data_IF_374746993953
#
_entry.id   IF_374746993953
#
_cell.length_a   1.000
_cell.length_b   1.000
_cell.length_c   1.000
_cell.angle_alpha   90.00
_cell.angle_beta   90.00
_cell.angle_gamma   90.00
#
_symmetry.space_group_name_H-M   'P 1'
#
loop_
_entity.id
_entity.type
_entity.pdbx_description
1 polymer ?
#
# COMPACT_ATOMS: atom_id res chain seq x y z
N UNK A 1 -35.47 6.64 -14.00
CA UNK A 1 -34.71 6.68 -15.64
C UNK A 1 -33.78 7.96 -14.83
N UNK A 2 -32.25 7.34 -14.59
CA UNK A 2 -30.53 7.90 -14.92
C UNK A 2 -30.39 8.45 -15.83
N UNK A 3 -30.41 9.62 -16.28
CA UNK A 3 -29.90 9.94 -17.23
C UNK A 3 -28.42 10.70 -16.50
N UNK A 4 -27.22 10.20 -16.80
CA UNK A 4 -25.97 10.77 -16.66
C UNK A 4 -24.61 10.69 -17.61
N UNK A 5 -24.44 12.13 -18.46
CA UNK A 5 -23.34 12.46 -18.52
C UNK A 5 -22.71 11.75 -20.14
N UNK A 6 -22.79 11.62 -21.33
CA UNK A 6 -22.01 12.10 -21.94
C UNK A 6 -20.98 13.42 -21.77
N UNK A 7 -20.32 13.52 -21.58
CA UNK A 7 -19.29 14.70 -21.94
C UNK A 7 -19.25 15.07 -23.26
N UNK A 8 -19.85 16.12 -23.90
CA UNK A 8 -19.95 16.67 -25.54
C UNK A 8 -18.44 17.52 -25.59
N UNK A 9 -17.55 16.67 -26.72
CA UNK A 9 -16.78 17.77 -27.51
C UNK A 9 -16.24 17.11 -28.79
N UNK A 10 -16.02 17.42 -30.02
CA UNK A 10 -15.62 17.49 -31.23
C UNK A 10 -15.65 16.11 -31.81
N UNK A 11 -15.72 16.30 -32.66
CA UNK A 11 -15.24 15.08 -33.98
C UNK A 11 -15.70 13.84 -33.54
N UNK A 12 -17.23 13.26 -33.80
CA UNK A 12 -17.44 12.24 -33.62
C UNK A 12 -16.90 11.23 -35.26
N UNK A 13 -15.87 10.79 -35.16
CA UNK A 13 -15.43 9.46 -35.53
C UNK A 13 -16.48 8.04 -35.22
N UNK A 14 -17.21 8.05 -36.33
CA UNK A 14 -18.35 6.94 -35.65
C UNK A 14 -17.74 5.27 -35.93
N UNK A 15 -16.80 4.63 -36.54
CA UNK A 15 -16.07 4.16 -36.60
C UNK A 15 -15.61 3.98 -34.57
N UNK A 16 -15.04 4.75 -33.98
CA UNK A 16 -14.96 4.80 -33.00
C UNK A 16 -15.86 4.61 -31.37
N UNK A 17 -17.63 5.07 -31.82
CA UNK A 17 -18.10 5.30 -31.34
C UNK A 17 -18.79 3.63 -31.28
N UNK A 18 -18.81 3.12 -32.36
CA UNK A 18 -19.60 1.69 -32.16
C UNK A 18 -18.58 1.03 -31.61
N UNK A 19 -17.07 1.19 -31.54
CA UNK A 19 -16.45 -0.10 -30.81
C UNK A 19 -16.59 0.39 -28.98
N UNK A 20 -16.46 1.64 -28.75
CA UNK A 20 -16.95 1.79 -27.50
C UNK A 20 -18.33 1.28 -27.08
N UNK A 21 -19.32 1.27 -27.46
CA UNK A 21 -21.23 1.20 -27.77
C UNK A 21 -20.79 -0.76 -27.47
N UNK A 22 -19.98 -1.38 -28.07
CA UNK A 22 -19.70 -2.84 -28.11
C UNK A 22 -18.84 -3.32 -26.69
N UNK A 23 -18.07 -2.42 -26.46
CA UNK A 23 -17.50 -2.74 -24.95
C UNK A 23 -18.18 -2.19 -23.51
N UNK A 24 -19.49 -1.36 -23.71
CA UNK A 24 -20.54 -1.46 -23.27
C UNK A 24 -21.07 -2.31 -22.44
N UNK A 25 -21.44 -3.00 -24.03
CA UNK A 25 -22.93 -3.65 -23.84
C UNK A 25 -22.01 -4.83 -23.52
N UNK A 26 -20.63 -5.42 -23.37
CA UNK A 26 -19.92 -6.16 -23.20
C UNK A 26 -19.85 -6.24 -21.60
N UNK A 27 -19.74 -5.27 -21.29
CA UNK A 27 -19.98 -4.97 -19.65
C UNK A 27 -21.23 -4.94 -18.92
N UNK A 28 -22.31 -4.69 -19.91
CA UNK A 28 -23.47 -4.77 -19.01
C UNK A 28 -24.06 -6.33 -19.18
N UNK A 29 -23.55 -7.00 -20.07
CA UNK A 29 -24.12 -8.98 -20.06
C UNK A 29 -22.71 -9.79 -18.88
N UNK A 30 -22.02 -8.93 -18.14
CA UNK A 30 -21.01 -9.52 -17.57
C UNK A 30 -19.61 -10.04 -19.08
N UNK A 31 -19.54 -9.66 -19.94
CA UNK A 31 -18.51 -10.06 -20.53
C UNK A 31 -17.25 -9.29 -20.94
N UNK A 32 -16.30 -10.06 -20.69
CA UNK A 32 -14.90 -9.83 -20.88
C UNK A 32 -14.27 -10.15 -21.95
N UNK A 33 -12.88 -9.42 -22.58
CA UNK A 33 -12.56 -9.20 -23.66
C UNK A 33 -12.17 -10.39 -24.51
N UNK A 34 -12.37 -11.89 -23.69
CA UNK A 34 -12.20 -13.00 -24.69
C UNK A 34 -13.12 -13.84 -25.07
N UNK A 35 -14.51 -13.11 -24.15
CA UNK A 35 -16.00 -13.38 -24.78
C UNK A 35 -16.62 -12.79 -26.34
N UNK A 36 -15.58 -11.21 -25.58
CA UNK A 36 -15.99 -10.09 -27.06
C UNK A 36 -15.40 -10.80 -27.94
N UNK A 37 -14.23 -11.56 -28.20
CA UNK A 37 -13.65 -12.04 -29.70
C UNK A 37 -14.02 -12.66 -29.66
N UNK A 38 -14.59 -13.95 -29.43
CA UNK A 38 -15.65 -14.89 -29.65
C UNK A 38 -16.80 -14.42 -30.77
N UNK A 39 -17.40 -13.53 -29.97
CA UNK A 39 -18.73 -12.70 -30.47
C UNK A 39 -17.95 -12.56 -32.06
N UNK A 40 -17.16 -11.56 -31.51
CA UNK A 40 -16.68 -11.03 -32.88
C UNK A 40 -16.72 -11.67 -34.06
N UNK A 41 -15.61 -13.18 -33.84
CA UNK A 41 -15.40 -14.00 -34.47
C UNK A 41 -16.42 -14.60 -35.44
N UNK A 42 -18.16 -14.77 -34.36
CA UNK A 42 -18.91 -15.77 -34.97
C UNK A 42 -19.63 -14.75 -35.74
N UNK A 43 -19.76 -13.39 -35.26
CA UNK A 43 -20.41 -12.62 -36.69
C UNK A 43 -19.57 -12.10 -37.64
N UNK A 44 -18.49 -12.35 -37.54
CA UNK A 44 -17.88 -12.63 -38.52
C UNK A 44 -17.07 -10.85 -38.89
N UNK A 45 -16.95 -10.03 -37.81
CA UNK A 45 -16.59 -8.97 -37.95
C UNK A 45 -15.32 -8.71 -36.83
N UNK A 46 -14.45 -7.81 -37.75
CA UNK A 46 -12.54 -8.37 -37.39
C UNK A 46 -12.94 -7.73 -35.40
N UNK A 47 -12.40 -7.94 -35.10
CA UNK A 47 -12.14 -8.66 -33.50
C UNK A 47 -11.53 -6.83 -32.83
N UNK A 48 -11.76 -6.34 -31.67
CA UNK A 48 -11.07 -5.02 -31.29
C UNK A 48 -9.94 -5.72 -30.77
N UNK A 49 -8.98 -4.80 -31.33
CA UNK A 49 -7.23 -4.80 -30.60
C UNK A 49 -7.55 -4.75 -29.08
N UNK A 50 -6.42 -5.79 -28.21
CA UNK A 50 -6.76 -5.71 -26.81
C UNK A 50 -6.19 -4.24 -26.34
N UNK A 51 -5.61 -3.63 -27.07
CA UNK A 51 -4.86 -2.34 -26.17
C UNK A 51 -6.36 -1.46 -26.69
N UNK A 52 -7.40 -1.44 -27.32
CA UNK A 52 -8.17 -0.30 -28.24
C UNK A 52 -9.17 -1.07 -27.14
N UNK A 53 -9.57 -2.24 -26.89
CA UNK A 53 -10.50 -2.60 -26.10
C UNK A 53 -10.16 -2.13 -24.47
N UNK A 54 -9.17 -2.55 -23.93
CA UNK A 54 -9.04 -1.73 -23.08
C UNK A 54 -8.84 -0.08 -22.15
N UNK A 55 -8.32 0.50 -23.26
CA UNK A 55 -9.14 2.11 -23.60
C UNK A 55 -10.47 2.50 -23.73
N UNK A 56 -11.29 1.63 -24.10
CA UNK A 56 -12.49 1.90 -24.38
C UNK A 56 -13.65 1.84 -22.76
N UNK A 57 -12.83 0.19 -22.61
CA UNK A 57 -13.63 -0.40 -20.89
C UNK A 57 -12.87 0.77 -19.99
N UNK A 58 -11.84 1.61 -19.87
CA UNK A 58 -11.38 2.21 -18.93
C UNK A 58 -12.28 3.76 -19.39
N UNK A 59 -12.54 3.72 -20.27
CA UNK A 59 -13.47 5.00 -20.26
C UNK A 59 -14.99 4.96 -20.30
N UNK A 60 -15.57 3.69 -20.37
CA UNK A 60 -17.06 2.67 -19.88
C UNK A 60 -17.40 3.02 -18.03
N UNK A 61 -16.19 1.94 -17.87
CA UNK A 61 -16.20 1.81 -16.35
C UNK A 61 -15.80 2.77 -15.46
N UNK A 62 -14.69 3.57 -15.85
CA UNK A 62 -13.86 4.80 -15.33
C UNK A 62 -12.79 3.70 -14.93
N UNK A 63 -11.81 4.89 -14.44
CA UNK A 63 -11.23 4.12 -13.36
C UNK A 63 -11.23 3.24 -12.26
N UNK A 64 -10.21 2.55 -11.84
CA UNK A 64 -10.56 1.68 -10.22
C UNK A 64 -10.81 2.63 -9.40
N UNK A 65 -10.30 4.01 -9.75
CA UNK A 65 -9.83 4.60 -8.21
C UNK A 65 -11.42 5.81 -8.18
N UNK A 66 -11.67 5.82 -9.72
CA UNK A 66 -13.41 6.58 -9.87
C UNK A 66 -13.64 5.19 -9.47
N UNK A 67 -14.25 4.01 -9.39
CA UNK A 67 -15.36 3.37 -8.66
C UNK A 67 -15.29 2.80 -7.71
N UNK A 68 -13.78 2.98 -6.29
CA UNK A 68 -13.55 3.06 -5.35
C UNK A 68 -14.53 4.54 -4.60
N UNK A 69 -14.29 5.50 -5.01
CA UNK A 69 -14.39 6.75 -4.69
C UNK A 69 -16.34 6.85 -4.73
N UNK A 70 -16.58 6.29 -6.03
CA UNK A 70 -18.44 6.00 -5.77
C UNK A 70 -18.90 4.49 -5.16
N UNK A 71 -18.11 3.91 -4.89
CA UNK A 71 -18.50 2.93 -3.84
C UNK A 71 -18.42 2.92 -2.78
N UNK A 72 -17.26 4.14 -2.59
CA UNK A 72 -17.54 4.85 -1.01
C UNK A 72 -18.76 5.80 -0.48
N UNK A 73 -18.79 6.95 -1.47
CA UNK A 73 -19.61 7.61 -1.74
C UNK A 73 -21.51 7.00 -1.37
N UNK A 74 -21.71 5.79 -2.23
CA UNK A 74 -22.88 5.40 -1.83
C UNK A 74 -22.97 4.13 -0.45
N UNK A 75 -22.00 3.64 -0.34
CA UNK A 75 -22.20 3.39 1.00
C UNK A 75 -21.76 4.11 2.30
N UNK A 76 -21.66 5.14 2.27
CA UNK A 76 -21.51 5.87 3.16
C UNK A 76 -23.16 6.49 2.79
N UNK A 77 -23.46 6.98 2.14
CA UNK A 77 -24.48 7.79 2.15
C UNK A 77 -25.92 7.13 2.29
N UNK A 78 -26.10 5.61 1.98
CA UNK A 78 -27.07 4.81 2.16
C UNK A 78 -27.54 4.32 3.52
N UNK A 79 -26.02 4.44 4.59
CA UNK A 79 -25.93 3.85 5.95
C UNK A 79 -26.67 4.36 6.80
N UNK A 80 -27.64 5.15 6.80
CA UNK A 80 -28.65 5.64 8.25
C UNK A 80 -29.70 4.86 7.30
N UNK A 81 -29.61 5.18 6.62
CA UNK A 81 -31.70 4.72 5.48
C UNK A 81 -31.69 3.17 5.47
N UNK A 82 -30.78 2.58 5.04
CA UNK A 82 -30.54 1.19 4.83
C UNK A 82 -30.70 0.22 6.28
N UNK A 83 -29.58 0.89 6.76
CA UNK A 83 -28.78 -0.02 7.64
C UNK A 83 -28.85 0.51 9.54
N UNK A 84 -29.17 1.73 9.56
CA UNK A 84 -29.34 2.46 10.83
C UNK A 84 -28.17 2.76 11.61
N UNK A 85 -27.41 2.80 10.91
CA UNK A 85 -25.74 2.90 11.43
C UNK A 85 -25.19 3.80 11.14
N UNK A 86 -24.09 4.87 11.18
CA UNK A 86 -23.01 5.74 11.20
C UNK A 86 -21.53 4.82 11.48
N UNK A 87 -21.19 5.47 10.06
CA UNK A 87 -19.83 5.20 10.09
C UNK A 87 -19.22 6.28 10.85
N UNK A 88 -18.30 6.03 11.88
CA UNK A 88 -17.32 6.87 12.78
C UNK A 88 -15.71 7.24 11.62
N UNK A 89 -15.19 6.04 11.56
CA UNK A 89 -13.87 5.85 10.98
C UNK A 89 -13.68 5.38 9.57
N UNK A 90 -12.77 5.97 8.98
CA UNK A 90 -12.68 5.10 7.59
C UNK A 90 -11.11 4.55 7.68
N UNK A 91 -10.79 3.27 7.29
CA UNK A 91 -9.67 2.84 6.99
C UNK A 91 -9.06 2.81 5.48
N UNK A 92 -8.18 3.69 4.85
CA UNK A 92 -8.06 3.89 3.63
C UNK A 92 -6.47 3.92 3.30
N UNK A 93 -5.79 4.32 2.07
CA UNK A 93 -4.83 4.32 2.18
C UNK A 93 -3.93 6.08 2.37
N UNK A 94 -2.66 6.38 2.31
CA UNK A 94 -2.28 7.70 2.34
C UNK A 94 -2.57 8.84 1.40
N UNK A 95 -2.82 8.65 0.36
CA UNK A 95 -3.56 9.51 -0.55
C UNK A 95 -4.84 8.84 -1.08
N UNK A 96 -5.66 8.81 -0.41
CA UNK A 96 -7.30 8.18 -0.83
C UNK A 96 -8.24 9.43 -0.81
N UNK A 97 -8.40 9.32 -1.92
CA UNK A 97 -9.31 10.05 -3.31
C UNK A 97 -11.20 9.78 -2.70
N UNK A 98 -11.37 8.55 -2.33
CA UNK A 98 -12.71 8.13 -1.49
C UNK A 98 -12.54 8.69 -0.55
N UNK A 99 -11.53 8.64 0.37
CA UNK A 99 -11.91 9.49 1.94
C UNK A 99 -12.57 11.03 1.68
N UNK A 100 -12.05 11.75 0.59
CA UNK A 100 -12.03 12.80 0.54
C UNK A 100 -13.45 13.12 0.25
N UNK A 101 -14.02 12.38 -0.91
CA UNK A 101 -15.15 12.48 -1.41
C UNK A 101 -16.24 11.66 -0.22
N UNK A 102 -16.23 11.34 0.61
CA UNK A 102 -16.45 10.52 1.81
C UNK A 102 -16.72 12.07 2.93
N UNK A 103 -15.73 12.95 3.10
CA UNK A 103 -16.07 14.01 3.44
C UNK A 103 -16.90 15.08 3.28
N UNK A 104 -16.72 14.85 1.61
CA UNK A 104 -17.11 16.44 1.23
C UNK A 104 -18.80 15.50 0.94
N UNK A 105 -18.84 14.56 0.85
CA UNK A 105 -20.77 13.97 0.92
C UNK A 105 -21.37 14.61 2.71
N UNK A 106 -20.19 14.73 3.17
CA UNK A 106 -20.80 14.84 4.89
C UNK A 106 -21.90 14.57 5.14
N UNK A 107 -22.25 12.78 4.99
CA UNK A 107 -23.42 12.00 5.32
C UNK A 107 -23.93 12.24 7.06
N UNK A 108 -22.94 12.53 7.56
CA UNK A 108 -23.10 13.00 8.81
C UNK A 108 -22.77 14.56 9.52
N UNK A 109 -24.43 15.08 9.17
CA UNK A 109 -23.77 16.70 9.92
C UNK A 109 -23.01 16.42 11.64
N UNK A 110 -22.46 17.30 11.72
CA UNK A 110 -21.99 17.61 12.96
C UNK A 110 -21.17 16.74 13.49
N UNK A 111 -20.47 15.26 12.77
CA UNK A 111 -19.82 14.58 13.06
C UNK A 111 -18.79 14.22 11.91
N UNK A 112 -17.58 13.99 12.67
CA UNK A 112 -16.51 14.05 11.84
C UNK A 112 -15.73 12.73 11.48
N UNK A 113 -15.34 12.44 9.90
CA UNK A 113 -14.90 11.07 10.07
C UNK A 113 -13.65 10.85 10.25
N UNK A 114 -13.27 10.70 10.67
CA UNK A 114 -11.52 9.86 11.08
C UNK A 114 -10.81 9.37 9.81
N UNK A 115 -9.97 9.45 9.82
CA UNK A 115 -9.30 8.89 8.44
C UNK A 115 -8.07 7.77 9.47
N UNK A 116 -8.31 6.23 9.19
CA UNK A 116 -7.34 5.79 9.45
C UNK A 116 -6.41 5.12 8.19
N UNK A 117 -4.95 4.51 8.67
CA UNK A 117 -4.07 4.34 7.70
C UNK A 117 -3.98 2.71 7.85
N UNK A 118 -3.58 2.45 6.69
CA UNK A 118 -3.29 1.18 6.88
C UNK A 118 -2.17 0.90 6.57
N UNK A 119 -1.98 -0.76 7.81
CA UNK A 119 -0.65 -1.01 8.55
C UNK A 119 0.27 -1.42 7.07
N UNK A 120 -0.90 -2.06 6.15
CA UNK A 120 0.15 -2.46 4.57
C UNK A 120 0.72 -1.51 3.89
N UNK A 121 0.06 -0.41 4.21
CA UNK A 121 0.06 0.98 3.29
C UNK A 121 1.22 1.29 4.19
N UNK A 122 1.49 1.63 5.24
CA UNK A 122 2.41 2.26 5.80
C UNK A 122 3.87 1.61 6.02
N UNK A 123 3.67 0.04 6.13
CA UNK A 123 4.76 -0.82 5.59
C UNK A 123 5.14 -0.31 4.52
N UNK A 124 4.38 -0.35 3.64
CA UNK A 124 5.01 -0.31 2.04
C UNK A 124 5.52 1.16 1.98
N UNK A 125 5.28 2.16 2.39
CA UNK A 125 5.78 3.33 2.29
C UNK A 125 6.85 3.59 3.07
N UNK A 126 7.24 2.99 3.92
CA UNK A 126 8.73 2.51 4.66
C UNK A 126 9.63 1.92 3.78
N UNK A 127 9.56 0.43 3.25
CA UNK A 127 10.00 -0.14 2.36
C UNK A 127 10.16 0.59 0.78
N UNK A 128 9.42 1.66 0.34
CA UNK A 128 9.80 2.11 -0.53
C UNK A 128 10.93 3.77 0.20
N UNK A 129 10.83 4.11 0.93
CA UNK A 129 11.57 5.23 1.63
C UNK A 129 13.59 4.00 1.91
N UNK A 130 13.42 3.32 2.09
CA UNK A 130 13.96 2.97 2.53
C UNK A 130 15.28 2.27 1.09
N UNK A 131 14.35 1.75 0.07
CA UNK A 131 14.56 1.74 -1.48
C UNK A 131 15.46 3.44 -1.69
N UNK A 132 14.30 3.89 -1.98
CA UNK A 132 14.68 5.42 -2.21
C UNK A 132 16.02 6.07 -1.65
N UNK A 133 16.58 5.36 -0.56
CA UNK A 133 17.95 5.85 0.29
C UNK A 133 18.84 4.84 -0.36
N UNK A 134 18.30 3.73 -0.01
CA UNK A 134 19.92 2.85 -0.69
C UNK A 134 20.42 2.86 -2.33
N UNK A 135 19.28 3.70 -3.12
CA UNK A 135 19.22 4.43 -4.72
C UNK A 135 20.27 5.34 -4.86
N UNK A 136 19.15 6.21 -4.47
CA UNK A 136 19.95 7.82 -4.21
C UNK A 136 20.94 8.20 -3.45
N UNK A 137 21.00 7.33 -1.81
CA UNK A 137 22.18 8.19 -1.27
C UNK A 137 23.24 6.65 -1.22
N UNK A 138 23.81 6.34 -2.86
CA UNK A 138 24.70 5.19 -2.92
C UNK A 138 24.52 4.45 -1.56
N UNK A 139 23.88 3.52 -0.67
CA UNK A 139 23.97 3.12 0.57
C UNK A 139 23.66 1.60 0.26
N UNK A 140 23.09 1.45 -0.75
CA UNK A 140 23.08 -0.13 -1.27
C UNK A 140 24.14 -0.38 -2.11
N UNK A 141 23.97 -1.73 -2.42
CA UNK A 141 25.20 -2.11 -3.62
C UNK A 141 25.55 -3.65 -3.33
N UNK A 142 26.53 -3.71 -3.50
CA UNK A 142 27.56 -5.15 -3.40
C UNK A 142 27.76 -5.07 -1.98
N UNK A 143 28.63 -6.05 -1.26
CA UNK A 143 29.03 -5.38 0.13
C UNK A 143 28.22 -5.99 1.46
N UNK A 144 29.38 -6.28 2.22
CA UNK A 144 28.75 -6.22 3.74
C UNK A 144 28.55 -5.09 4.36
N UNK A 145 26.97 -5.05 5.15
CA UNK A 145 27.02 -4.01 6.03
C UNK A 145 26.12 -2.76 5.13
N UNK A 146 25.69 -2.83 3.57
CA UNK A 146 25.02 -2.12 2.23
C UNK A 146 23.52 -2.42 3.16
N UNK A 147 22.92 -1.09 2.77
CA UNK A 147 21.55 -1.07 2.84
C UNK A 147 20.52 -1.93 1.05
N UNK A 148 21.17 -3.09 1.17
CA UNK A 148 20.92 -4.12 0.22
C UNK A 148 18.76 -3.78 -0.20
N UNK A 149 18.71 -4.27 -1.03
CA UNK A 149 17.08 -4.80 -0.88
C UNK A 149 16.96 -5.91 0.02
N UNK A 150 17.26 -7.03 0.28
CA UNK A 150 16.95 -7.63 1.16
C UNK A 150 17.04 -7.05 3.33
N UNK A 151 18.01 -5.92 2.63
CA UNK A 151 18.12 -5.08 3.89
C UNK A 151 17.13 -4.58 3.96
N UNK A 152 16.71 -3.81 3.05
CA UNK A 152 15.39 -2.65 3.45
C UNK A 152 14.24 -3.60 3.60
N UNK A 153 13.95 -4.57 2.85
CA UNK A 153 13.09 -5.63 3.44
C UNK A 153 12.89 -5.98 4.70
N UNK A 154 14.29 -6.18 5.60
CA UNK A 154 14.06 -7.05 6.59
C UNK A 154 13.72 -5.71 7.76
N UNK A 155 14.51 -4.53 7.45
CA UNK A 155 14.16 -3.28 8.23
C UNK A 155 12.88 -2.92 7.96
N UNK A 156 12.32 -3.28 6.88
CA UNK A 156 10.84 -3.09 6.79
C UNK A 156 10.05 -4.29 7.77
N UNK A 157 10.56 -5.29 7.52
CA UNK A 157 9.51 -6.32 8.13
C UNK A 157 9.61 -5.97 9.82
N UNK A 158 10.60 -5.51 10.66
CA UNK A 158 10.96 -5.17 11.62
C UNK A 158 10.07 -3.66 11.68
N UNK A 159 9.73 -2.75 11.28
CA UNK A 159 8.93 -1.87 11.34
C UNK A 159 7.45 -2.40 11.22
N UNK A 160 6.70 -2.93 10.99
CA UNK A 160 5.61 -3.27 10.42
C UNK A 160 5.55 -4.33 11.87
N UNK A 161 6.32 -5.27 12.44
CA UNK A 161 6.43 -5.86 13.54
C UNK A 161 6.37 -4.94 14.59
N UNK A 162 6.91 -3.78 15.16
CA UNK A 162 6.74 -2.86 16.04
C UNK A 162 5.61 -2.39 16.07
N UNK A 163 5.06 -2.03 15.03
CA UNK A 163 3.41 -1.54 15.26
C UNK A 163 2.56 -2.55 15.61
N UNK A 164 2.79 -3.52 15.24
CA UNK A 164 1.65 -4.85 15.72
C UNK A 164 1.92 -5.50 16.97
N UNK A 165 3.44 -5.28 17.41
CA UNK A 165 3.42 -5.82 18.46
C UNK A 165 2.95 -4.57 19.61
N UNK A 166 3.12 -3.40 19.70
CA UNK A 166 2.77 -2.30 20.59
C UNK A 166 1.59 -1.64 19.99
N UNK A 167 0.58 -2.25 19.79
CA UNK A 167 -1.12 -1.61 19.52
C UNK A 167 -1.19 -0.95 20.91
N UNK A 168 -1.52 0.52 20.73
CA UNK A 168 -2.01 0.98 22.39
C UNK A 168 -0.95 1.82 23.30
N UNK A 169 0.73 1.55 22.54
CA UNK A 169 1.41 2.52 23.09
C UNK A 169 2.69 2.55 22.04
N UNK A 170 2.32 4.36 21.39
CA UNK A 170 3.00 4.95 21.16
C UNK A 170 4.79 4.76 21.15
N UNK A 171 5.00 4.99 22.71
CA UNK A 171 6.38 5.23 23.05
C UNK A 171 7.01 3.66 22.92
N UNK A 172 6.29 2.63 23.02
CA UNK A 172 7.03 1.13 23.34
C UNK A 172 7.01 1.22 21.28
N UNK A 173 6.28 1.59 20.75
CA UNK A 173 6.23 1.34 18.82
C UNK A 173 7.35 1.90 18.60
N UNK A 174 7.43 2.98 18.87
CA UNK A 174 8.79 3.71 18.65
C UNK A 174 10.02 3.53 19.02
N UNK A 175 10.10 2.99 20.51
CA UNK A 175 11.38 2.16 21.19
C UNK A 175 11.44 0.88 20.13
N UNK A 176 10.72 -0.14 19.68
CA UNK A 176 10.99 -0.95 18.89
C UNK A 176 11.23 -0.96 17.36
N UNK A 177 10.70 0.01 16.62
CA UNK A 177 11.30 0.83 15.60
C UNK A 177 12.93 0.63 16.04
N UNK A 178 13.31 2.03 16.82
CA UNK A 178 14.70 1.61 16.96
C UNK A 178 15.33 0.45 17.26
N UNK A 179 14.92 -0.19 17.91
CA UNK A 179 15.09 -1.34 18.41
C UNK A 179 15.64 -2.52 17.41
N UNK A 180 15.16 -2.44 16.21
CA UNK A 180 15.10 -2.94 14.74
C UNK A 180 16.83 -2.28 13.97
N UNK A 181 16.34 -0.92 14.03
CA UNK A 181 17.84 -0.43 13.23
C UNK A 181 18.82 -0.03 13.95
N UNK A 182 18.91 -0.42 15.31
CA UNK A 182 19.96 -0.65 16.31
C UNK A 182 20.66 -1.69 16.46
N UNK A 183 19.63 -2.57 16.68
CA UNK A 183 20.29 -4.06 16.30
C UNK A 183 20.94 -4.39 14.98
N UNK A 184 21.09 -3.70 13.62
CA UNK A 184 21.48 -4.20 12.67
C UNK A 184 22.84 -3.68 13.06
N UNK A 185 22.70 -2.04 13.33
CA UNK A 185 24.42 -1.44 13.33
C UNK A 185 25.19 -2.00 14.85
N UNK A 186 24.70 -3.25 15.09
CA UNK A 186 25.39 -3.59 16.41
C UNK A 186 26.52 -4.56 16.21
N UNK A 187 27.39 -4.36 17.11
CA UNK A 187 28.92 -4.87 17.04
C UNK A 187 29.14 -5.37 18.29
N UNK A 188 30.61 -6.24 18.10
CA UNK A 188 31.09 -6.62 19.77
C UNK A 188 31.40 -5.60 20.47
N UNK A 189 32.24 -4.76 19.83
CA UNK A 189 33.39 -3.75 20.47
C UNK A 189 31.64 -2.65 20.99
N UNK A 190 30.51 -2.67 20.23
CA UNK A 190 30.04 -1.61 20.39
C UNK A 190 28.50 -2.09 20.19
N UNK A 191 27.66 -2.99 21.49
CA UNK A 191 26.59 -3.73 21.42
C UNK A 191 25.32 -2.88 21.42
N UNK A 192 24.42 -2.57 20.51
CA UNK A 192 23.43 -2.16 20.51
C UNK A 192 21.89 -2.33 20.72
N UNK A 193 21.90 -3.08 21.82
CA UNK A 193 20.75 -4.03 21.99
C UNK A 193 19.75 -3.37 23.55
N UNK A 194 20.02 -2.36 23.91
CA UNK A 194 19.17 -1.67 24.91
C UNK A 194 17.72 -1.59 24.95
N UNK A 195 17.26 -1.45 23.26
CA UNK A 195 15.47 -1.18 23.26
C UNK A 195 15.47 -2.83 22.63
N UNK A 196 16.04 -3.80 22.47
CA UNK A 196 15.63 -4.61 22.23
C UNK A 196 14.82 -5.73 23.24
N UNK A 197 13.60 -6.55 22.78
CA UNK A 197 13.19 -7.44 23.22
C UNK A 197 14.05 -8.97 23.33
N UNK A 198 13.61 -9.62 24.66
CA UNK A 198 14.71 -10.77 24.55
C UNK A 198 13.98 -12.33 23.78
N UNK A 199 12.80 -11.92 23.49
CA UNK A 199 11.74 -12.98 22.37
C UNK A 199 12.36 -12.95 21.35
N UNK A 200 13.49 -12.39 20.59
CA UNK A 200 13.54 -12.28 19.05
C UNK A 200 15.12 -11.50 19.26
N UNK A 201 15.57 -11.03 20.26
CA UNK A 201 17.12 -10.69 20.06
C UNK A 201 18.41 -11.47 21.03
N UNK A 202 18.61 -12.37 20.16
CA UNK A 202 19.56 -13.42 20.37
C UNK A 202 20.78 -12.79 21.73
N UNK A 203 20.86 -11.75 21.47
CA UNK A 203 22.04 -10.75 22.29
C UNK A 203 21.17 -10.75 24.32
N UNK A 204 19.86 -10.57 23.88
CA UNK A 204 19.35 -9.89 25.05
C UNK A 204 18.64 -10.83 25.91
N UNK A 205 18.78 -12.39 24.70
CA UNK A 205 18.12 -13.60 25.34
C UNK A 205 18.88 -14.23 26.26
N UNK A 206 20.20 -14.22 25.74
CA UNK A 206 21.98 -14.83 26.54
C UNK A 206 21.60 -13.96 27.96
N UNK A 207 21.70 -12.22 28.32
CA UNK A 207 21.33 -11.67 29.17
C UNK A 207 20.23 -12.14 30.03
N UNK A 208 19.31 -12.30 29.51
CA UNK A 208 18.14 -12.76 30.50
C UNK A 208 18.13 -13.79 31.06
N UNK A 209 18.93 -15.06 30.25
CA UNK A 209 19.16 -16.68 30.71
C UNK A 209 20.43 -15.85 32.10
N UNK A 210 21.30 -15.15 32.20
CA UNK A 210 21.92 -15.13 32.87
C UNK A 210 23.52 -15.85 31.91
N UNK A 211 23.42 -15.69 30.98
CA UNK A 211 24.59 -16.20 29.83
C UNK A 211 25.21 -15.08 29.47
N UNK A 212 26.45 -15.54 28.93
CA UNK A 212 27.68 -14.39 27.90
C UNK A 212 27.34 -14.51 26.55
N UNK A 213 26.81 -13.18 26.16
CA UNK A 213 25.85 -13.13 24.79
C UNK A 213 27.17 -13.71 23.83
N UNK A 214 26.89 -14.73 22.79
CA UNK A 214 27.69 -14.64 21.83
C UNK A 214 28.75 -13.74 20.76
N UNK A 215 29.44 -13.57 19.80
CA UNK A 215 29.93 -12.61 18.82
C UNK A 215 29.01 -12.71 17.52
N UNK A 216 28.64 -11.60 17.47
CA UNK A 216 27.60 -11.02 16.88
C UNK A 216 28.70 -10.93 14.98
N UNK A 217 30.20 -11.67 14.50
CA UNK A 217 30.46 -12.82 13.92
C UNK A 217 29.21 -14.05 13.07
N UNK A 218 28.98 -14.21 14.56
CA UNK A 218 28.25 -15.51 14.30
C UNK A 218 26.40 -14.89 13.79
N UNK A 219 26.59 -13.75 13.93
CA UNK A 219 24.37 -13.39 13.76
C UNK A 219 24.98 -12.01 12.82
N UNK A 220 25.67 -12.41 11.43
CA UNK A 220 26.11 -11.26 10.71
C UNK A 220 24.80 -10.88 9.96
N UNK A 221 23.94 -11.73 9.46
CA UNK A 221 22.69 -11.55 7.99
C UNK A 221 22.28 -10.51 8.51
N UNK A 222 21.59 -9.82 9.64
CA UNK A 222 21.16 -8.32 9.71
C UNK A 222 22.34 -6.95 10.01
N UNK A 223 23.59 -7.43 9.70
CA UNK A 223 24.52 -6.40 10.22
C UNK A 223 24.05 -5.27 8.83
N UNK A 224 24.01 -4.07 9.51
CA UNK A 224 24.63 -2.94 8.55
C UNK A 224 25.55 -2.18 8.99
N UNK A 225 26.40 -1.34 8.59
CA UNK A 225 27.38 -0.39 9.02
C UNK A 225 26.74 0.77 9.79
N UNK A 226 27.16 1.43 10.62
CA UNK A 226 27.23 2.56 11.20
C UNK A 226 26.69 3.90 10.05
N UNK A 227 27.70 3.86 9.72
CA UNK A 227 27.60 5.11 8.84
C UNK A 227 26.65 5.05 7.84
N UNK A 228 25.90 3.96 7.44
CA UNK A 228 24.99 3.73 6.16
C UNK A 228 23.58 3.81 7.54
N UNK A 229 23.80 3.03 8.57
CA UNK A 229 22.35 3.12 9.49
C UNK A 229 22.21 4.73 10.10
N UNK A 230 22.99 5.50 10.60
CA UNK A 230 23.11 6.65 10.92
C UNK A 230 22.20 7.88 9.54
N UNK A 231 22.42 7.05 8.64
CA UNK A 231 21.51 7.70 7.44
C UNK A 231 20.49 7.76 7.46
N UNK A 232 19.90 6.79 7.84
CA UNK A 232 18.50 6.00 7.85
C UNK A 232 17.78 7.04 9.06
N UNK A 233 18.24 7.60 9.96
CA UNK A 233 17.77 8.43 11.21
C UNK A 233 17.72 9.93 10.52
N UNK A 234 16.70 10.36 10.96
CA UNK A 234 15.87 11.45 10.10
C UNK A 234 16.63 12.92 11.26
#
# INVERSE_FOLDING_TARGET
>A
MYTTRLQDETRKDVAFDVNVRMVLLAHELGLGYAALKKISKVLGIPALHLKTYQRHDKRVTGSSKAMEQESAKRMWARSVNRHQVRYTEMLSDGDSAAFREVVALNPYPGHEVVKLECINHAHKRMGTAFRKLSSQGKLGGKGVGKLTAKKCKTLQNYYRGAILNNQGSIDQMKAEIWAGLLHGMSTDDSPLHTRCNPSWCWYRKAEDNGETPGSHKLHSANFLKREVGQKLIP
#
